data_IF_710617880569
#
_entry.id   IF_710617880569
#
_cell.length_a   1.000
_cell.length_b   1.000
_cell.length_c   1.000
_cell.angle_alpha   90.00
_cell.angle_beta   90.00
_cell.angle_gamma   90.00
#
_symmetry.space_group_name_H-M   'P 1'
#
loop_
_entity.id
_entity.type
_entity.pdbx_description
1 polymer ?
#
# COMPACT_ATOMS: atom_id res chain seq x y z
N UNK A 1 47.95 -3.69 85.46
CA UNK A 1 46.78 -3.80 84.96
C UNK A 1 46.38 -2.68 84.65
N UNK A 2 46.78 -1.63 84.96
CA UNK A 2 46.18 -0.16 83.76
C UNK A 2 45.95 -0.11 82.46
N UNK A 3 46.92 -0.47 81.93
CA UNK A 3 47.12 0.11 80.40
C UNK A 3 46.11 -0.71 79.48
N UNK A 4 45.82 -2.02 80.02
CA UNK A 4 44.59 -3.05 79.34
C UNK A 4 43.49 -2.23 79.28
N UNK A 5 43.01 -1.89 80.80
CA UNK A 5 42.12 -1.16 80.66
C UNK A 5 41.89 0.20 80.17
N UNK A 6 43.48 1.60 80.22
CA UNK A 6 43.11 2.29 78.96
C UNK A 6 43.17 2.27 77.42
N UNK A 7 44.26 0.75 77.13
CA UNK A 7 43.28 0.74 75.67
C UNK A 7 41.96 0.41 75.21
N UNK A 8 41.63 -0.39 75.83
CA UNK A 8 39.64 -0.75 76.39
C UNK A 8 39.26 0.29 76.17
N UNK A 9 38.89 1.72 77.08
CA UNK A 9 38.67 2.91 77.28
C UNK A 9 38.94 3.45 75.65
N UNK A 10 40.25 3.54 75.22
CA UNK A 10 40.33 4.15 73.96
C UNK A 10 39.96 3.83 72.86
N UNK A 11 39.66 2.46 72.89
CA UNK A 11 39.00 1.17 71.60
C UNK A 11 37.23 2.04 71.15
N UNK A 12 36.74 1.69 72.84
CA UNK A 12 35.07 2.32 73.31
C UNK A 12 34.85 3.64 72.93
N UNK A 13 36.22 4.50 72.85
CA UNK A 13 35.90 6.11 72.95
C UNK A 13 36.21 6.10 71.06
N UNK A 14 36.38 5.73 70.64
CA UNK A 14 36.85 5.57 69.21
C UNK A 14 35.86 4.60 68.74
N UNK A 15 35.16 3.86 68.89
CA UNK A 15 33.89 3.22 67.84
C UNK A 15 33.06 3.90 68.52
N UNK A 16 32.84 5.12 69.86
CA UNK A 16 31.49 5.56 69.74
C UNK A 16 31.76 6.59 68.89
N UNK A 17 33.06 7.31 68.47
CA UNK A 17 33.03 8.49 67.59
C UNK A 17 32.71 8.29 66.30
N UNK A 18 33.33 7.13 65.74
CA UNK A 18 32.82 6.30 64.37
C UNK A 18 31.62 6.13 64.23
N UNK A 19 31.02 5.99 65.35
CA UNK A 19 29.31 5.32 65.59
C UNK A 19 28.37 6.59 65.40
N UNK A 20 29.31 7.87 66.12
CA UNK A 20 28.43 8.98 65.97
C UNK A 20 28.35 9.95 64.87
N UNK A 21 29.32 9.52 64.11
CA UNK A 21 30.21 10.42 62.75
C UNK A 21 29.14 9.46 61.49
N UNK A 22 28.89 7.68 61.62
CA UNK A 22 27.97 7.48 60.77
C UNK A 22 26.60 7.76 60.70
N UNK A 23 25.69 7.72 62.03
CA UNK A 23 25.18 8.17 62.71
C UNK A 23 24.88 9.70 61.91
N UNK A 24 25.33 10.58 61.90
CA UNK A 24 25.05 12.02 61.76
C UNK A 24 25.56 11.65 59.86
N UNK A 25 25.93 11.31 59.12
CA UNK A 25 26.28 10.36 57.73
C UNK A 25 24.89 10.62 57.04
N UNK A 26 24.13 9.17 57.89
CA UNK A 26 23.20 8.73 57.75
C UNK A 26 21.48 9.63 57.82
N UNK A 27 22.03 10.34 58.58
CA UNK A 27 21.02 11.23 58.81
C UNK A 27 20.26 12.43 58.07
N UNK A 28 21.76 12.78 57.82
CA UNK A 28 21.85 14.05 56.65
C UNK A 28 21.75 13.57 55.23
N UNK A 29 22.10 12.27 54.90
CA UNK A 29 21.04 11.65 53.60
C UNK A 29 19.84 11.67 53.30
N UNK A 30 18.71 10.95 54.35
CA UNK A 30 17.94 11.18 54.64
C UNK A 30 17.43 12.16 54.75
N UNK A 31 17.52 13.28 55.34
CA UNK A 31 16.96 14.73 55.67
C UNK A 31 17.41 15.46 54.12
N UNK A 32 18.29 15.43 53.47
CA UNK A 32 18.98 15.69 52.19
C UNK A 32 17.93 15.18 50.84
N UNK A 33 17.81 14.00 51.18
CA UNK A 33 16.68 12.95 50.26
C UNK A 33 15.45 13.55 50.11
N UNK A 34 14.54 13.60 51.17
CA UNK A 34 13.48 13.81 51.52
C UNK A 34 13.17 15.09 51.06
N UNK A 35 13.99 16.21 52.13
CA UNK A 35 13.81 17.65 51.34
C UNK A 35 13.78 17.75 49.87
N UNK A 36 14.79 17.55 49.18
CA UNK A 36 15.33 17.62 47.93
C UNK A 36 13.62 16.56 46.77
N UNK A 37 13.54 15.54 47.12
CA UNK A 37 12.14 14.78 46.61
C UNK A 37 10.68 15.74 46.99
N UNK A 38 10.83 16.38 48.19
CA UNK A 38 9.82 16.97 47.88
C UNK A 38 9.75 18.51 47.38
N UNK A 39 11.03 18.98 47.02
CA UNK A 39 10.67 20.23 46.26
C UNK A 39 10.94 19.96 45.30
N UNK A 40 11.16 19.25 44.29
CA UNK A 40 11.00 18.47 42.77
C UNK A 40 9.68 18.27 42.93
N UNK A 41 8.46 17.62 43.78
CA UNK A 41 7.45 17.27 43.12
C UNK A 41 6.78 18.43 43.47
N UNK A 42 7.11 20.04 43.77
CA UNK A 42 6.33 20.95 43.63
C UNK A 42 6.38 21.40 42.27
N UNK A 43 7.64 21.77 41.86
CA UNK A 43 8.15 22.72 40.30
C UNK A 43 7.31 21.59 38.93
N UNK A 44 7.02 19.72 39.13
CA UNK A 44 6.54 19.47 38.65
C UNK A 44 5.11 19.46 38.03
N UNK A 45 4.72 20.09 38.57
CA UNK A 45 3.25 20.47 38.94
C UNK A 45 2.84 22.22 38.15
N UNK A 46 3.50 22.73 37.69
CA UNK A 46 3.80 24.34 37.12
C UNK A 46 3.74 23.85 35.82
N UNK A 47 4.52 22.89 34.90
CA UNK A 47 4.95 22.78 33.41
C UNK A 47 3.52 22.30 32.62
N UNK A 48 2.17 21.62 33.70
CA UNK A 48 1.12 21.00 32.86
C UNK A 48 -0.26 22.30 33.16
N UNK A 49 -0.03 23.32 32.49
CA UNK A 49 -1.41 24.45 32.02
C UNK A 49 -1.05 24.10 30.63
N UNK A 50 -1.70 23.02 30.59
CA UNK A 50 -2.76 23.28 28.87
C UNK A 50 -2.85 24.39 28.13
N UNK A 51 -2.68 24.71 27.49
CA UNK A 51 -3.53 25.59 26.54
C UNK A 51 -4.87 25.80 26.86
N UNK A 52 -5.53 26.77 26.88
CA UNK A 52 -6.90 26.45 26.85
C UNK A 52 -7.28 26.64 25.31
N UNK A 53 -7.64 25.01 25.04
CA UNK A 53 -8.32 25.03 23.83
C UNK A 53 -9.66 25.21 23.72
N UNK A 54 -9.69 26.48 22.94
CA UNK A 54 -11.03 27.11 22.68
C UNK A 54 -12.02 26.16 22.07
N UNK A 55 -13.10 25.83 23.02
CA UNK A 55 -13.52 25.00 22.32
C UNK A 55 -14.00 25.20 20.73
N UNK A 56 -13.39 24.97 19.76
CA UNK A 56 -13.91 24.71 18.61
C UNK A 56 -14.90 23.24 18.50
N UNK A 57 -16.17 23.82 19.56
CA UNK A 57 -17.36 22.91 18.78
C UNK A 57 -17.35 22.88 17.28
N UNK A 58 -16.24 21.40 16.96
CA UNK A 58 -16.32 21.28 15.39
C UNK A 58 -18.22 21.73 15.12
N UNK A 59 -18.43 23.02 14.51
CA UNK A 59 -19.45 22.98 13.77
C UNK A 59 -19.36 21.55 12.86
N UNK A 60 -20.86 21.00 13.18
CA UNK A 60 -20.70 19.84 12.14
C UNK A 60 -20.31 20.42 10.97
N UNK A 61 -19.30 19.44 10.36
CA UNK A 61 -19.39 19.64 9.28
C UNK A 61 -20.42 18.59 8.60
N UNK A 62 -21.23 19.14 7.73
CA UNK A 62 -22.49 18.73 7.23
C UNK A 62 -21.66 17.30 6.97
N UNK A 63 -22.09 16.34 7.30
CA UNK A 63 -21.48 15.04 6.12
C UNK A 63 -22.71 15.04 5.56
N UNK A 64 -22.18 15.43 4.15
CA UNK A 64 -22.56 15.57 2.90
C UNK A 64 -22.40 13.98 3.19
N UNK A 65 -23.21 13.09 3.57
CA UNK A 65 -23.28 11.80 3.45
C UNK A 65 -23.81 11.94 1.83
N UNK A 66 -23.21 12.09 0.97
CA UNK A 66 -23.55 11.95 -0.47
C UNK A 66 -24.56 10.79 -0.17
N UNK A 67 -26.45 11.12 -0.09
CA UNK A 67 -27.27 10.64 -0.43
C UNK A 67 -27.30 9.21 -1.41
N UNK A 68 -27.47 8.52 -0.81
CA UNK A 68 -26.28 6.77 -1.15
C UNK A 68 -26.90 6.90 -2.56
N UNK A 69 -25.86 6.92 -3.50
CA UNK A 69 -26.40 7.65 -4.95
C UNK A 69 -26.94 5.96 -5.15
N UNK A 70 -28.08 5.63 -5.17
CA UNK A 70 -28.56 4.38 -5.78
C UNK A 70 -27.58 3.97 -6.40
N UNK A 71 -26.95 3.09 -5.95
CA UNK A 71 -25.33 2.70 -6.84
C UNK A 71 -25.50 3.33 -8.06
N UNK A 72 -24.56 4.36 -7.99
CA UNK A 72 -24.92 5.14 -9.57
C UNK A 72 -24.48 4.03 -10.53
N UNK A 73 -25.57 3.16 -11.53
CA UNK A 73 -25.36 2.15 -11.86
C UNK A 73 -23.98 1.64 -12.51
N UNK A 74 -22.48 1.82 -12.30
CA UNK A 74 -21.85 0.84 -12.92
C UNK A 74 -22.46 -0.20 -12.96
N UNK A 75 -22.42 -0.58 -14.55
CA UNK A 75 -23.04 -1.59 -15.01
C UNK A 75 -22.49 -3.01 -14.54
N UNK A 76 -23.24 -3.82 -13.88
CA UNK A 76 -22.63 -5.21 -12.90
C UNK A 76 -22.71 -6.03 -13.89
N UNK A 77 -21.29 -5.44 -14.81
CA UNK A 77 -20.76 -6.25 -15.97
C UNK A 77 -19.14 -5.35 -15.71
N UNK A 78 -17.67 -6.41 -15.01
CA UNK A 78 -16.91 -5.61 -14.64
C UNK A 78 -15.86 -5.08 -16.41
N UNK A 79 -17.18 -5.14 -17.48
CA UNK A 79 -16.38 -4.87 -19.01
C UNK A 79 -17.51 -4.03 -18.82
N UNK A 80 -17.60 -2.62 -19.26
CA UNK A 80 -18.29 -1.74 -19.96
C UNK A 80 -17.81 -1.51 -21.22
N UNK A 81 -17.54 -2.31 -22.08
CA UNK A 81 -16.82 -2.81 -23.26
C UNK A 81 -17.98 -3.15 -24.49
N UNK A 82 -18.11 -2.41 -25.05
CA UNK A 82 -18.95 -2.83 -25.89
C UNK A 82 -18.96 -4.39 -26.71
N UNK A 83 -17.71 -4.38 -27.22
CA UNK A 83 -17.24 -5.96 -27.89
C UNK A 83 -15.94 -6.57 -27.23
N UNK A 84 -15.27 -7.55 -27.60
CA UNK A 84 -13.97 -7.74 -27.48
C UNK A 84 -13.53 -8.84 -28.71
N UNK A 85 -12.22 -8.71 -28.64
CA UNK A 85 -11.80 -9.91 -29.32
C UNK A 85 -10.78 -11.54 -28.32
N UNK A 86 -11.62 -12.14 -28.31
CA UNK A 86 -11.39 -13.27 -27.92
C UNK A 86 -10.14 -14.02 -28.79
N UNK A 87 -8.76 -13.99 -28.24
CA UNK A 87 -7.77 -14.98 -28.84
C UNK A 87 -8.04 -16.55 -28.80
N UNK A 88 -8.57 -16.68 -30.06
CA UNK A 88 -8.21 -18.28 -30.09
C UNK A 88 -6.96 -19.02 -30.30
N UNK A 89 -6.35 -18.65 -31.00
CA UNK A 89 -4.98 -19.11 -31.23
C UNK A 89 -3.47 -17.70 -31.40
N UNK A 90 -2.75 -18.20 -30.84
CA UNK A 90 -1.61 -17.49 -30.82
C UNK A 90 -0.58 -18.34 -31.58
N UNK A 91 0.38 -17.50 -32.87
CA UNK A 91 1.27 -17.73 -33.67
C UNK A 91 2.56 -17.90 -32.78
N UNK A 92 3.43 -19.16 -32.73
CA UNK A 92 4.68 -19.62 -32.32
C UNK A 92 5.55 -18.30 -33.14
N UNK A 93 6.56 -17.51 -31.48
CA UNK A 93 7.95 -16.45 -32.19
C UNK A 93 6.90 -15.24 -33.30
N UNK A 94 5.59 -14.91 -32.89
CA UNK A 94 4.83 -13.67 -33.10
C UNK A 94 5.39 -12.85 -31.69
N UNK A 95 4.87 -10.91 -32.11
CA UNK A 95 4.76 -10.49 -31.40
C UNK A 95 3.82 -10.72 -30.15
N UNK A 96 2.78 -11.23 -30.33
CA UNK A 96 1.82 -11.75 -29.56
C UNK A 96 2.70 -12.67 -28.51
N UNK A 97 2.94 -13.64 -28.80
CA UNK A 97 3.80 -14.29 -27.94
C UNK A 97 4.71 -14.03 -27.62
N UNK A 98 5.37 -13.15 -28.24
CA UNK A 98 6.77 -12.36 -27.20
C UNK A 98 6.08 -11.82 -26.47
N UNK A 99 5.11 -11.27 -26.30
CA UNK A 99 4.22 -10.06 -25.18
C UNK A 99 3.69 -11.07 -24.28
N UNK A 100 3.42 -12.21 -24.09
CA UNK A 100 3.18 -13.16 -23.18
C UNK A 100 1.19 -13.28 -23.59
N UNK A 101 0.79 -12.83 -24.75
CA UNK A 101 -0.68 -13.07 -24.93
C UNK A 101 -1.01 -14.15 -25.28
N UNK A 102 -1.79 -14.92 -24.82
CA UNK A 102 -2.47 -16.45 -24.78
C UNK A 102 -3.81 -16.71 -25.55
N UNK A 103 -3.91 -17.58 -25.82
CA UNK A 103 -5.49 -18.46 -26.09
C UNK A 103 -6.08 -18.14 -24.65
N UNK A 104 -8.08 -17.74 -24.95
CA UNK A 104 -8.56 -17.63 -24.11
C UNK A 104 -8.35 -16.35 -23.81
N UNK A 105 -7.45 -15.44 -23.74
CA UNK A 105 -7.65 -13.92 -23.80
C UNK A 105 -8.58 -12.94 -24.56
N UNK A 106 -9.31 -12.35 -23.75
CA UNK A 106 -10.17 -11.24 -24.35
C UNK A 106 -9.62 -10.04 -24.22
N UNK A 107 -9.08 -9.65 -25.61
CA UNK A 107 -8.56 -8.45 -25.98
C UNK A 107 -9.78 -7.15 -25.60
N UNK A 108 -10.38 -6.04 -25.41
CA UNK A 108 -11.22 -5.05 -24.94
C UNK A 108 -10.67 -3.74 -24.99
N UNK A 109 -9.42 -3.40 -25.39
CA UNK A 109 -9.12 -2.24 -25.11
C UNK A 109 -7.22 -1.94 -25.94
N UNK A 110 -7.53 -0.57 -26.56
CA UNK A 110 -6.42 -0.84 -27.59
C UNK A 110 -5.76 0.40 -27.47
N UNK A 111 -4.67 0.56 -26.88
CA UNK A 111 -3.94 2.33 -27.00
C UNK A 111 -5.20 3.16 -26.04
N UNK A 112 -5.39 2.98 -24.86
CA UNK A 112 -6.65 3.51 -24.36
C UNK A 112 -7.61 3.54 -24.64
N UNK A 113 -8.27 3.21 -26.30
CA UNK A 113 -9.21 3.05 -26.75
C UNK A 113 -10.27 1.71 -26.88
N UNK A 114 -11.51 1.75 -26.06
CA UNK A 114 -12.40 0.54 -26.10
C UNK A 114 -12.95 -0.07 -27.18
N UNK A 115 -12.87 -1.36 -27.01
CA UNK A 115 -13.10 -1.93 -28.49
C UNK A 115 -14.89 -1.82 -28.29
N UNK A 116 -15.52 -1.42 -29.61
CA UNK A 116 -16.79 -1.65 -29.74
C UNK A 116 -17.60 -2.39 -30.72
N UNK A 117 -18.25 -2.93 -30.65
CA UNK A 117 -19.32 -3.47 -31.91
C UNK A 117 -19.29 -3.24 -33.13
N UNK A 118 -18.78 -4.21 -34.05
CA UNK A 118 -18.23 -3.74 -35.10
C UNK A 118 -16.85 -3.25 -35.53
N UNK A 119 -16.22 -3.11 -34.58
CA UNK A 119 -14.71 -2.93 -34.42
C UNK A 119 -13.81 -3.99 -34.50
N UNK A 120 -12.70 -3.98 -36.04
CA UNK A 120 -11.97 -5.24 -36.25
C UNK A 120 -10.49 -4.91 -35.52
N UNK A 121 -10.30 -5.48 -34.64
CA UNK A 121 -8.96 -5.53 -34.16
C UNK A 121 -8.09 -5.22 -35.19
N UNK A 122 -7.96 -6.40 -36.45
CA UNK A 122 -6.80 -6.18 -37.46
C UNK A 122 -7.10 -5.13 -38.64
N UNK A 123 -8.10 -4.02 -38.33
CA UNK A 123 -8.27 -2.96 -38.56
C UNK A 123 -7.47 -1.82 -37.87
N UNK A 124 -7.90 -1.88 -36.55
CA UNK A 124 -7.37 -0.68 -35.95
C UNK A 124 -5.33 -1.29 -36.13
N UNK A 125 -5.51 -2.20 -35.97
CA UNK A 125 -3.54 -2.42 -35.91
C UNK A 125 -2.84 -1.95 -37.18
N UNK A 126 -3.78 -1.76 -38.48
CA UNK A 126 -3.37 -1.37 -39.52
C UNK A 126 -2.99 0.40 -39.74
N UNK A 127 -3.47 0.97 -38.49
CA UNK A 127 -3.92 2.18 -38.60
C UNK A 127 -2.18 2.36 -37.89
N UNK A 128 -1.63 1.61 -37.47
CA UNK A 128 0.22 1.21 -37.02
C UNK A 128 0.91 1.15 -38.03
N UNK A 129 2.25 1.28 -37.91
CA UNK A 129 3.41 0.88 -38.23
C UNK A 129 4.30 -0.63 -37.38
N UNK A 130 4.73 -1.11 -38.69
CA UNK A 130 5.56 -2.18 -38.06
C UNK A 130 6.90 -1.97 -37.29
N UNK A 131 7.38 -1.96 -35.57
CA UNK A 131 7.75 -1.58 -34.64
C UNK A 131 7.06 -0.68 -33.82
N UNK A 132 5.48 -0.16 -34.45
CA UNK A 132 4.92 0.67 -32.90
C UNK A 132 5.18 -0.26 -32.08
N UNK A 133 4.98 0.25 -30.62
CA UNK A 133 4.74 -0.64 -29.54
C UNK A 133 2.78 -0.34 -28.97
N UNK A 134 1.72 -0.99 -29.34
CA UNK A 134 0.93 -1.01 -28.95
C UNK A 134 0.40 -1.56 -27.48
N UNK A 135 -0.53 -0.94 -26.82
CA UNK A 135 -0.85 -1.41 -25.45
C UNK A 135 -2.19 -2.04 -25.65
N UNK A 136 -2.14 -3.74 -24.97
CA UNK A 136 -3.27 -4.16 -25.10
C UNK A 136 -3.87 -4.40 -23.80
N UNK A 137 -5.21 -4.02 -23.44
CA UNK A 137 -6.34 -4.55 -22.23
C UNK A 137 -6.71 -6.10 -22.77
N UNK A 138 -6.17 -6.62 -22.16
CA UNK A 138 -6.53 -8.13 -21.84
C UNK A 138 -6.95 -8.81 -20.63
N UNK A 139 -8.48 -9.44 -20.91
CA UNK A 139 -8.85 -9.98 -19.98
C UNK A 139 -8.76 -11.70 -19.67
N UNK A 140 -8.09 -12.12 -18.81
CA UNK A 140 -7.21 -13.36 -18.40
C UNK A 140 -7.91 -14.00 -17.12
N UNK A 141 -8.60 -15.31 -17.03
CA UNK A 141 -9.34 -15.11 -16.01
C UNK A 141 -10.06 -14.81 -15.16
N UNK A 142 -11.00 -13.70 -15.76
CA UNK A 142 -11.53 -12.31 -15.03
C UNK A 142 -10.64 -11.45 -14.65
N UNK A 143 -9.59 -11.63 -14.76
CA UNK A 143 -8.58 -10.11 -14.46
C UNK A 143 -8.56 -9.75 -15.28
N UNK A 144 -8.29 -7.93 -15.74
CA UNK A 144 -7.87 -7.14 -16.46
C UNK A 144 -6.21 -7.75 -16.43
N UNK A 145 -5.28 -7.00 -17.85
CA UNK A 145 -3.96 -7.31 -17.53
C UNK A 145 -3.95 -5.71 -18.77
N UNK A 146 -2.60 -5.21 -18.76
CA UNK A 146 -2.15 -4.40 -19.49
C UNK A 146 -0.85 -5.52 -19.96
N UNK A 147 -0.52 -5.46 -21.40
CA UNK A 147 -0.06 -6.21 -22.23
C UNK A 147 0.72 -5.26 -23.62
N UNK A 148 1.63 -4.71 -23.68
CA UNK A 148 2.73 -3.97 -24.52
C UNK A 148 3.03 -4.98 -25.51
N UNK A 149 3.08 -5.26 -26.82
CA UNK A 149 3.36 -5.49 -27.72
C UNK A 149 3.82 -4.84 -28.51
N UNK A 150 5.01 -5.17 -28.84
CA UNK A 150 5.80 -4.74 -30.44
C UNK A 150 5.73 -5.25 -31.73
N UNK A 151 4.96 -4.29 -32.45
CA UNK A 151 4.36 -4.82 -34.11
C UNK A 151 5.57 -5.39 -34.88
N UNK A 152 5.10 -6.08 -35.27
CA UNK A 152 6.51 -6.24 -36.43
C UNK A 152 5.90 -6.99 -37.40
N UNK A 153 6.43 -6.78 -39.08
CA UNK A 153 5.83 -6.89 -39.99
C UNK A 153 5.59 -8.37 -40.25
N UNK A 154 3.96 -8.48 -40.69
CA UNK A 154 3.56 -9.62 -41.36
C UNK A 154 3.97 -10.69 -42.44
N UNK A 155 4.33 -11.57 -41.98
CA UNK A 155 5.44 -12.33 -43.12
C UNK A 155 4.75 -13.31 -44.14
N UNK A 156 3.07 -13.31 -44.04
CA UNK A 156 1.95 -13.52 -44.83
C UNK A 156 1.74 -12.87 -45.80
N UNK A 157 1.93 -11.49 -45.67
CA UNK A 157 1.59 -10.52 -46.78
C UNK A 157 2.44 -9.45 -47.24
N UNK A 158 2.49 -9.36 -48.35
CA UNK A 158 3.60 -8.69 -48.95
C UNK A 158 2.90 -6.94 -48.46
N UNK A 159 4.32 -6.07 -48.21
CA UNK A 159 4.27 -4.78 -47.98
C UNK A 159 4.50 -4.19 -46.84
N UNK A 160 4.37 -3.50 -45.91
CA UNK A 160 4.72 -2.87 -44.79
C UNK A 160 3.13 -2.81 -43.42
N UNK A 161 2.81 -4.30 -43.79
CA UNK A 161 1.53 -4.54 -43.09
C UNK A 161 1.53 -5.13 -42.01
N UNK A 162 1.56 -4.32 -40.87
CA UNK A 162 1.48 -4.64 -39.02
C UNK A 162 1.03 -5.96 -38.82
N UNK A 163 1.64 -6.51 -37.63
CA UNK A 163 1.61 -7.84 -37.60
C UNK A 163 1.20 -7.72 -35.98
N UNK A 164 0.07 -8.64 -34.83
CA UNK A 164 0.06 -8.75 -34.01
C UNK A 164 0.86 -10.58 -33.85
N UNK A 165 0.17 -10.91 -34.63
CA UNK A 165 0.26 -12.59 -34.97
C UNK A 165 -0.17 -13.49 -33.89
N UNK A 166 -1.68 -13.15 -33.81
CA UNK A 166 -3.30 -13.92 -33.12
C UNK A 166 -3.72 -14.25 -34.08
N UNK A 167 -4.84 -15.24 -33.72
CA UNK A 167 -6.05 -15.62 -34.65
C UNK A 167 -6.99 -14.91 -33.55
N UNK A 168 -8.01 -14.77 -33.77
CA UNK A 168 -9.49 -14.31 -32.82
C UNK A 168 -10.38 -14.17 -33.67
N UNK A 169 -11.82 -13.62 -32.79
CA UNK A 169 -12.93 -14.01 -32.82
C UNK A 169 -13.53 -12.95 -32.39
N UNK A 170 -14.11 -11.99 -32.90
CA UNK A 170 -15.13 -11.20 -32.11
C UNK A 170 -16.34 -11.55 -31.00
N UNK A 171 -15.97 -11.39 -30.49
CA UNK A 171 -17.12 -11.10 -29.73
C UNK A 171 -18.22 -10.31 -29.45
N UNK A 172 -18.91 -10.26 -29.61
CA UNK A 172 -20.49 -9.32 -29.55
C UNK A 172 -20.80 -9.58 -28.50
N UNK A 173 -21.29 -8.03 -27.68
CA UNK A 173 -22.11 -8.53 -26.97
C UNK A 173 -23.65 -8.62 -26.70
N UNK A 174 -24.56 -9.76 -26.23
CA UNK A 174 -23.88 -9.98 -24.45
C UNK A 174 -22.59 -11.74 -24.32
N UNK A 175 -21.81 -12.09 -25.02
CA UNK A 175 -21.29 -13.20 -25.07
C UNK A 175 -20.23 -13.07 -24.47
N UNK A 176 -19.90 -11.54 -23.73
CA UNK A 176 -18.89 -11.01 -23.25
C UNK A 176 -19.05 -11.75 -21.60
N UNK A 177 -20.18 -12.09 -20.82
CA UNK A 177 -20.52 -12.64 -19.57
C UNK A 177 -19.20 -13.67 -19.32
N UNK A 178 -18.62 -13.76 -18.99
CA UNK A 178 -17.19 -14.17 -18.35
C UNK A 178 -18.20 -15.71 -17.33
N UNK A 179 -18.51 -16.58 -17.68
CA UNK A 179 -19.41 -18.04 -16.81
C UNK A 179 -18.77 -17.85 -15.49
N UNK A 180 -19.40 -17.67 -14.81
CA UNK A 180 -18.84 -17.49 -13.18
C UNK A 180 -18.35 -18.65 -12.81
N UNK A 181 -16.74 -18.33 -12.46
CA UNK A 181 -16.12 -19.65 -12.36
C UNK A 181 -16.24 -20.39 -11.11
N UNK A 182 -17.24 -21.45 -11.04
CA UNK A 182 -18.07 -22.38 -10.58
C UNK A 182 -16.16 -23.13 -9.68
N UNK A 183 -16.23 -22.34 -8.30
CA UNK A 183 -15.20 -22.93 -7.72
C UNK A 183 -15.89 -24.26 -6.57
#
# INVERSE_FOLDING_TARGET
>A
MEEKKRHQRLWIIIIAVILGSLFVCAVGAVAGGVAGYIAGRRAARQYVRAPQVIPMTPTPIPRVVPKPQKPEELPETPFAFGAGALVTDVVDDSPADKAGIRRGDIIVEIDGRPLKEGDNLSEIIQDHEPGDNVELRVIRGGRSRIVTVRLERNPNKPGNVPWLGLYYRLLPWPELEIPESDN
#
